data_IF_874120934074
#
_entry.id   IF_874120934074
#
_cell.length_a   1.000
_cell.length_b   1.000
_cell.length_c   1.000
_cell.angle_alpha   90.00
_cell.angle_beta   90.00
_cell.angle_gamma   90.00
#
_symmetry.space_group_name_H-M   'P 1'
#
loop_
_entity.id
_entity.type
_entity.pdbx_description
1 polymer ?
#
# COMPACT_ATOMS: atom_id res chain seq x y z
N UNK A 1 21.36 40.05 37.20
CA UNK A 1 20.59 40.16 36.04
C UNK A 1 21.05 39.35 35.14
N UNK A 2 20.09 38.32 34.99
CA UNK A 2 20.26 37.40 34.05
C UNK A 2 19.05 37.23 33.10
N UNK A 3 19.62 37.40 31.61
CA UNK A 3 18.60 37.89 30.42
C UNK A 3 18.00 36.44 30.37
N UNK A 4 16.70 36.14 30.81
CA UNK A 4 16.12 34.70 30.08
C UNK A 4 15.65 35.42 28.79
N UNK A 5 16.60 35.22 27.75
CA UNK A 5 15.89 34.49 26.07
C UNK A 5 15.13 33.49 26.44
N UNK A 6 13.85 33.73 26.08
CA UNK A 6 12.49 32.83 25.49
C UNK A 6 12.34 32.59 24.36
N UNK A 7 13.15 32.04 23.42
CA UNK A 7 12.81 31.17 22.62
C UNK A 7 11.27 31.11 22.16
N UNK A 8 10.20 32.32 21.39
CA UNK A 8 9.37 32.27 20.67
C UNK A 8 9.65 31.76 19.06
N UNK A 9 9.34 30.31 19.04
CA UNK A 9 9.80 29.67 18.37
C UNK A 9 7.98 29.61 17.81
N UNK A 10 7.39 30.68 16.82
CA UNK A 10 5.84 30.81 16.50
C UNK A 10 5.48 29.65 15.79
N UNK A 11 4.78 28.58 16.03
CA UNK A 11 4.54 27.41 15.63
C UNK A 11 3.45 28.05 14.48
N UNK A 12 4.15 27.78 12.65
CA UNK A 12 3.33 28.02 11.50
C UNK A 12 2.40 27.07 12.20
N UNK A 13 0.93 27.07 11.52
CA UNK A 13 0.10 26.49 10.95
C UNK A 13 0.65 25.18 10.27
N UNK A 14 0.46 24.47 10.75
CA UNK A 14 1.21 22.91 9.93
C UNK A 14 0.23 22.76 8.73
N UNK A 15 1.08 22.13 8.21
CA UNK A 15 0.13 21.59 6.87
C UNK A 15 -1.00 21.37 6.71
N UNK A 16 -1.76 21.96 6.14
CA UNK A 16 -3.43 21.16 5.71
C UNK A 16 -3.58 19.60 5.38
N UNK A 17 -4.89 19.61 6.78
CA UNK A 17 -5.08 17.85 6.06
C UNK A 17 -5.35 17.63 4.77
N UNK A 18 -4.68 16.64 4.10
CA UNK A 18 -4.95 16.34 3.16
C UNK A 18 -6.05 15.74 2.68
N UNK A 19 -6.54 16.14 1.50
CA UNK A 19 -8.37 16.12 0.82
C UNK A 19 -8.51 14.90 -0.02
N UNK A 20 -9.67 14.20 0.97
CA UNK A 20 -9.24 12.53 -0.04
C UNK A 20 -9.47 12.24 -1.47
N UNK A 21 -8.84 11.61 -1.88
CA UNK A 21 -8.88 11.11 -3.89
C UNK A 21 -9.05 9.78 -3.79
N UNK A 22 -9.93 9.34 -4.79
CA UNK A 22 -9.88 8.03 -5.20
C UNK A 22 -9.28 7.85 -6.16
N UNK A 23 -8.26 6.48 -6.12
CA UNK A 23 -7.43 6.12 -7.05
C UNK A 23 -8.41 4.87 -7.36
N UNK A 24 -7.73 4.55 -8.51
CA UNK A 24 -7.45 2.59 -8.80
C UNK A 24 -6.43 2.06 -8.08
N UNK A 25 -6.49 0.88 -7.24
CA UNK A 25 -5.99 0.01 -6.87
C UNK A 25 -5.80 -1.45 -6.95
N UNK A 26 -4.94 -2.00 -6.43
CA UNK A 26 -5.02 -3.69 -6.94
C UNK A 26 -5.67 -4.43 -5.37
N UNK A 27 -6.58 -4.95 -5.27
CA UNK A 27 -6.68 -5.86 -4.20
C UNK A 27 -6.45 -7.40 -4.51
N UNK A 28 -5.95 -8.04 -3.46
CA UNK A 28 -4.98 -9.20 -3.54
C UNK A 28 -5.84 -9.99 -2.52
N UNK A 29 -7.17 -10.38 -2.74
CA UNK A 29 -8.51 -11.12 -1.93
C UNK A 29 -7.62 -12.44 -1.08
N UNK A 30 -7.72 -12.46 0.58
CA UNK A 30 -7.76 -13.44 1.54
C UNK A 30 -8.20 -14.64 1.11
N UNK A 31 -9.62 -14.66 0.55
CA UNK A 31 -10.54 -16.03 0.07
C UNK A 31 -9.81 -16.62 -1.09
N UNK A 32 -8.52 -16.04 -1.95
CA UNK A 32 -8.37 -17.25 -2.55
C UNK A 32 -8.95 -16.85 -4.50
N UNK A 33 -10.07 -15.39 -4.39
CA UNK A 33 -10.87 -15.04 -5.62
C UNK A 33 -9.41 -14.57 -6.50
N UNK A 34 -9.56 -14.47 -7.54
CA UNK A 34 -8.66 -13.37 -8.41
C UNK A 34 -8.22 -12.05 -8.09
N UNK A 35 -6.89 -11.79 -8.33
CA UNK A 35 -7.00 -10.09 -7.72
C UNK A 35 -7.52 -9.80 -9.14
N UNK A 36 -7.84 -8.35 -8.33
CA UNK A 36 -8.65 -7.08 -9.32
C UNK A 36 -8.62 -5.42 -9.27
N UNK A 37 -8.68 -4.88 -10.06
CA UNK A 37 -8.82 -3.55 -9.58
C UNK A 37 -10.02 -3.25 -9.00
N UNK A 38 -9.76 -2.12 -7.98
CA UNK A 38 -10.89 -1.53 -7.92
C UNK A 38 -10.91 -0.08 -6.73
N UNK A 39 -11.84 0.65 -6.84
CA UNK A 39 -11.70 2.27 -6.55
C UNK A 39 -11.76 2.04 -5.24
N UNK A 40 -10.08 2.82 -4.71
CA UNK A 40 -10.11 3.26 -3.45
C UNK A 40 -9.97 4.50 -2.86
N UNK A 41 -10.69 5.27 -2.05
CA UNK A 41 -10.80 6.56 -1.52
C UNK A 41 -10.02 6.56 -0.59
N UNK A 42 -9.46 7.89 -0.51
CA UNK A 42 -7.82 7.85 0.22
C UNK A 42 -8.55 8.58 2.03
N UNK A 43 -8.16 8.60 3.23
CA UNK A 43 -8.32 8.95 4.21
C UNK A 43 -6.85 9.25 5.25
N UNK A 44 -7.34 10.51 5.77
CA UNK A 44 -6.13 10.87 7.03
C UNK A 44 -6.34 10.20 8.34
N UNK A 45 -7.29 10.00 8.20
CA UNK A 45 -8.64 9.46 9.93
C UNK A 45 -7.46 8.16 10.16
N UNK A 46 -7.10 8.43 11.28
CA UNK A 46 -5.80 6.95 12.13
C UNK A 46 -5.03 7.12 10.78
N UNK A 47 -4.00 7.48 10.19
CA UNK A 47 -2.86 7.51 9.75
C UNK A 47 -1.85 7.95 10.91
N UNK A 48 -1.90 8.99 11.53
CA UNK A 48 -1.14 9.41 12.40
C UNK A 48 -0.67 8.93 12.91
N UNK A 49 0.89 8.77 13.38
CA UNK A 49 1.41 7.46 14.06
C UNK A 49 1.04 6.22 14.00
N UNK A 50 0.60 6.05 13.02
CA UNK A 50 0.71 4.34 11.99
C UNK A 50 1.88 4.34 11.08
N UNK A 51 2.32 3.57 10.71
CA UNK A 51 3.92 3.20 9.62
C UNK A 51 3.83 3.67 9.21
N UNK A 52 2.39 4.53 8.05
CA UNK A 52 2.20 5.18 6.99
C UNK A 52 2.05 6.35 7.18
N UNK A 53 2.54 6.78 8.28
CA UNK A 53 2.47 8.65 8.84
C UNK A 53 2.99 9.40 7.78
N UNK A 54 4.05 9.01 7.06
CA UNK A 54 5.11 9.41 6.00
C UNK A 54 4.34 10.18 4.91
N UNK A 55 3.40 9.28 4.43
CA UNK A 55 2.20 9.82 3.76
C UNK A 55 1.16 10.69 3.33
N UNK A 56 0.48 10.62 4.96
CA UNK A 56 -0.22 12.01 5.30
C UNK A 56 -1.70 11.47 4.93
N UNK A 57 -1.73 10.60 4.02
CA UNK A 57 -3.30 9.99 3.48
C UNK A 57 -3.17 8.61 2.69
N UNK A 58 -3.97 7.46 3.22
CA UNK A 58 -3.33 6.63 2.77
C UNK A 58 -5.13 5.94 1.82
N UNK A 59 -5.21 4.99 1.15
CA UNK A 59 -6.51 3.86 0.81
C UNK A 59 -7.04 3.75 2.53
N UNK A 60 -8.12 4.12 2.41
CA UNK A 60 -9.37 3.59 3.37
C UNK A 60 -9.72 2.21 3.48
N UNK A 61 -8.74 1.44 3.82
CA UNK A 61 -8.86 -0.32 4.22
C UNK A 61 -9.84 -0.44 5.16
N UNK A 62 -10.40 0.11 5.94
CA UNK A 62 -11.54 -0.64 7.19
C UNK A 62 -12.49 -1.56 6.31
N UNK A 63 -13.01 -1.00 5.39
CA UNK A 63 -14.27 -2.11 4.66
C UNK A 63 -14.24 -3.44 4.57
N UNK A 64 -12.84 -3.50 4.05
CA UNK A 64 -12.23 -4.36 3.76
C UNK A 64 -11.60 -5.42 5.16
N UNK A 65 -11.24 -4.98 5.95
CA UNK A 65 -10.44 -5.22 7.08
C UNK A 65 -11.45 -6.27 7.85
N UNK A 66 -13.41 -5.49 8.17
CA UNK A 66 -14.13 -5.25 9.16
C UNK A 66 -13.44 -5.14 10.48
N UNK A 67 -12.94 -5.08 10.85
CA UNK A 67 -12.21 -4.58 12.24
C UNK A 67 -10.89 -3.42 12.73
N UNK A 68 -11.40 -2.93 13.66
CA UNK A 68 -10.45 -1.74 14.43
C UNK A 68 -9.09 -2.36 14.65
N UNK A 69 -8.96 -3.75 15.02
CA UNK A 69 -7.74 -3.80 15.33
C UNK A 69 -6.44 -4.32 14.07
N UNK A 70 -7.28 -4.83 13.07
CA UNK A 70 -6.90 -5.34 12.00
C UNK A 70 -6.07 -3.80 11.25
N UNK A 71 -6.90 -2.81 11.27
CA UNK A 71 -6.54 -1.74 11.05
C UNK A 71 -5.37 -1.02 11.37
N UNK A 72 -5.81 -1.12 12.66
CA UNK A 72 -4.45 -0.83 13.98
C UNK A 72 -3.62 -1.29 13.48
N UNK A 73 -3.24 -2.93 13.22
CA UNK A 73 -2.20 -3.58 13.25
C UNK A 73 -2.01 -3.82 11.61
N UNK A 74 -2.09 -2.42 10.86
CA UNK A 74 -1.73 -2.19 9.22
C UNK A 74 -0.26 -1.94 9.39
N UNK A 75 0.00 -2.62 8.18
CA UNK A 75 1.89 -2.22 8.08
C UNK A 75 1.54 -1.97 6.47
N UNK A 76 3.10 -1.17 6.27
CA UNK A 76 3.45 -1.19 4.47
C UNK A 76 4.86 -1.24 4.19
N UNK A 77 4.74 -2.14 2.61
CA UNK A 77 5.82 -2.19 2.40
C UNK A 77 6.06 -1.48 0.79
N UNK A 78 7.05 -1.28 0.29
CA UNK A 78 7.10 -0.57 -0.97
C UNK A 78 8.06 -1.95 -1.94
N UNK A 79 7.51 -1.79 -3.12
CA UNK A 79 8.19 -2.51 -4.34
C UNK A 79 7.86 -1.49 -5.48
N UNK A 80 9.15 -1.89 -6.47
CA UNK A 80 9.55 -1.53 -7.61
C UNK A 80 8.96 -2.30 -9.06
N UNK A 81 8.43 -1.86 -9.69
CA UNK A 81 8.28 -2.17 -11.21
C UNK A 81 9.28 -1.87 -12.11
N UNK A 82 10.20 -2.25 -12.71
CA UNK A 82 11.17 -1.83 -13.90
C UNK A 82 11.14 -2.55 -15.03
N UNK A 83 11.27 -2.00 -16.25
CA UNK A 83 11.69 -2.75 -17.12
C UNK A 83 10.73 -3.37 -17.36
N UNK A 84 8.85 -3.31 -17.08
CA UNK A 84 7.77 -3.94 -17.72
C UNK A 84 7.36 -4.59 -18.85
N UNK A 85 6.82 -5.07 -19.25
CA UNK A 85 6.44 -5.24 -21.01
C UNK A 85 5.27 -3.88 -21.17
N UNK A 86 4.76 -3.32 -20.20
CA UNK A 86 4.23 -2.13 -20.73
C UNK A 86 4.74 -0.74 -19.27
N UNK A 87 5.52 -0.12 -20.01
CA UNK A 87 6.35 0.59 -19.68
C UNK A 87 5.37 1.45 -18.42
N UNK A 88 3.71 1.93 -18.84
CA UNK A 88 2.92 2.49 -18.01
C UNK A 88 2.94 1.77 -17.02
N UNK A 89 3.08 0.63 -16.73
CA UNK A 89 2.80 -0.46 -15.45
C UNK A 89 4.48 -0.01 -14.45
N UNK A 90 5.45 0.52 -14.84
CA UNK A 90 6.72 1.07 -13.84
C UNK A 90 6.60 1.65 -13.40
N UNK A 91 7.05 1.71 -12.07
CA UNK A 91 7.20 2.75 -10.84
C UNK A 91 7.15 2.08 -9.80
N UNK A 92 6.66 3.19 -8.71
CA UNK A 92 6.53 2.44 -7.21
C UNK A 92 5.45 2.22 -6.37
N UNK A 93 5.26 1.10 -5.82
CA UNK A 93 4.28 0.62 -5.43
C UNK A 93 4.27 0.45 -4.27
N UNK A 94 2.96 0.90 -3.53
CA UNK A 94 3.10 0.80 -1.78
C UNK A 94 2.14 -0.25 -1.75
N UNK A 95 2.14 -1.17 -0.60
CA UNK A 95 1.52 -2.86 -0.02
C UNK A 95 1.33 -2.29 1.15
N UNK A 96 -0.82 -2.30 1.18
CA UNK A 96 -1.32 -2.25 2.46
C UNK A 96 -1.51 -3.60 2.90
N UNK A 97 -1.21 -4.19 4.24
CA UNK A 97 -1.96 -5.10 4.64
C UNK A 97 -1.87 -5.22 5.90
N UNK A 98 -2.74 -6.48 6.69
CA UNK A 98 -2.83 -6.27 8.44
C UNK A 98 -1.74 -7.75 8.99
N UNK A 99 -1.16 -7.86 9.74
CA UNK A 99 -1.01 -8.88 10.62
C UNK A 99 -1.80 -9.25 11.74
N UNK A 100 -3.35 -8.89 11.99
CA UNK A 100 -4.22 -9.52 12.51
C UNK A 100 -4.64 -11.01 12.16
N UNK A 101 -4.01 -12.16 12.31
CA UNK A 101 -4.12 -13.50 12.13
C UNK A 101 -5.45 -13.88 12.52
N UNK A 102 -5.56 -13.44 14.16
CA UNK A 102 -6.70 -13.84 14.96
C UNK A 102 -8.04 -13.07 14.73
N UNK A 103 -7.94 -12.20 13.58
CA UNK A 103 -9.71 -11.92 13.15
C UNK A 103 -9.10 -11.81 11.37
N UNK A 104 -8.43 -12.60 11.14
CA UNK A 104 -8.30 -12.41 8.84
C UNK A 104 -7.51 -13.65 8.59
N UNK A 105 -8.08 -14.18 7.68
CA UNK A 105 -7.36 -15.37 7.38
C UNK A 105 -6.07 -15.02 6.62
N UNK A 106 -5.38 -16.32 6.66
CA UNK A 106 -3.84 -16.02 5.74
C UNK A 106 -3.93 -15.56 4.53
N UNK A 107 -3.06 -14.84 3.72
CA UNK A 107 -3.39 -14.07 2.43
C UNK A 107 -2.15 -15.20 1.55
N UNK A 108 -2.62 -15.79 0.95
CA UNK A 108 -1.68 -16.61 0.20
C UNK A 108 -1.72 -15.68 -1.36
N UNK A 109 -2.75 -15.02 -1.62
CA UNK A 109 -2.80 -14.59 -2.93
C UNK A 109 -2.03 -13.48 -3.10
N UNK A 110 -0.76 -13.16 -3.20
CA UNK A 110 0.12 -12.05 -3.53
C UNK A 110 1.28 -12.61 -4.32
N UNK A 111 1.69 -11.93 -5.18
CA UNK A 111 2.62 -12.70 -6.53
C UNK A 111 3.70 -12.52 -5.74
N UNK A 112 4.73 -14.11 -5.73
CA UNK A 112 5.95 -14.11 -4.77
C UNK A 112 6.87 -13.59 -5.76
N UNK A 113 7.07 -13.37 -7.44
CA UNK A 113 7.96 -12.58 -8.42
C UNK A 113 7.73 -11.55 -8.10
N UNK A 114 7.21 -10.38 -7.67
CA UNK A 114 7.32 -9.19 -7.01
C UNK A 114 8.26 -8.62 -5.46
N UNK A 115 8.44 -9.56 -4.72
CA UNK A 115 9.35 -9.62 -3.90
C UNK A 115 10.81 -11.21 -3.62
N UNK A 116 10.73 -11.70 -4.86
CA UNK A 116 11.79 -12.79 -5.40
C UNK A 116 11.48 -14.01 -3.82
N UNK A 117 10.17 -14.04 -3.30
CA UNK A 117 10.03 -14.99 -1.95
C UNK A 117 9.03 -14.93 -1.77
N UNK A 118 8.16 -15.68 -1.19
CA UNK A 118 6.46 -16.00 -0.42
C UNK A 118 6.74 -15.04 0.62
N UNK A 119 5.39 -14.23 1.04
CA UNK A 119 4.70 -13.58 1.89
C UNK A 119 3.58 -13.68 2.96
N UNK A 120 3.75 -13.61 3.77
CA UNK A 120 2.04 -13.94 4.25
C UNK A 120 1.93 -12.63 5.16
N UNK A 121 0.46 -12.60 4.93
CA UNK A 121 -0.12 -11.26 5.74
C UNK A 121 -1.38 -11.79 6.07
N UNK A 122 -2.30 -11.11 6.42
CA UNK A 122 -3.62 -11.44 7.10
C UNK A 122 -4.76 -10.15 6.65
N UNK A 123 -6.14 -10.93 6.31
CA UNK A 123 -6.60 -10.99 4.96
C UNK A 123 -6.12 -9.88 4.23
N UNK A 124 -7.00 -9.47 3.01
CA UNK A 124 -6.68 -9.20 2.03
C UNK A 124 -5.31 -7.66 1.72
N UNK A 125 -4.67 -7.86 0.79
CA UNK A 125 -3.58 -7.24 0.29
C UNK A 125 -3.98 -5.83 -0.88
N UNK A 126 -3.55 -5.24 -0.33
CA UNK A 126 -3.54 -3.78 -1.73
C UNK A 126 -2.10 -3.36 -2.06
N UNK A 127 -2.42 -2.88 -3.53
CA UNK A 127 -1.11 -2.44 -3.49
C UNK A 127 -1.73 -1.27 -4.64
N UNK A 128 -1.18 -0.26 -4.40
CA UNK A 128 -1.59 1.65 -5.13
C UNK A 128 -0.22 1.96 -5.57
N UNK A 129 -0.11 2.44 -6.38
CA UNK A 129 0.75 3.33 -7.17
C UNK A 129 1.28 5.05 -6.84
N UNK A 130 2.40 5.04 -6.36
CA UNK A 130 2.82 6.24 -6.06
C UNK A 130 2.77 7.52 -7.40
N UNK A 131 2.59 8.30 -7.63
CA UNK A 131 2.71 9.75 -8.48
C UNK A 131 4.33 10.25 -8.89
N UNK A 132 5.12 9.27 -9.25
CA UNK A 132 6.45 9.53 -9.81
C UNK A 132 7.44 8.81 -9.47
N UNK A 133 8.78 8.28 -9.41
CA UNK A 133 9.30 7.12 -8.87
C UNK A 133 10.13 7.01 -8.07
N UNK A 134 10.29 8.06 -7.24
CA UNK A 134 10.94 7.95 -5.98
C UNK A 134 9.87 8.61 -4.76
N UNK A 135 10.46 7.98 -3.60
CA UNK A 135 8.78 8.15 -2.23
C UNK A 135 9.12 10.03 -1.77
N UNK A 136 10.12 10.59 -2.12
CA UNK A 136 10.34 12.32 -2.23
C UNK A 136 9.87 13.18 -3.43
N UNK A 137 10.03 12.21 -4.60
CA UNK A 137 9.41 12.90 -5.73
C UNK A 137 8.09 12.52 -6.28
N UNK A 138 7.22 11.40 -4.88
CA UNK A 138 5.95 11.40 -4.66
C UNK A 138 5.26 12.28 -3.68
N UNK A 139 5.98 13.32 -3.06
CA UNK A 139 5.05 14.41 -2.52
C UNK A 139 4.40 15.76 -3.01
N UNK A 140 3.65 16.37 -2.98
CA UNK A 140 2.69 16.88 -3.55
C UNK A 140 3.12 18.36 -2.83
N UNK A 141 2.54 19.77 -3.42
CA UNK A 141 2.93 20.85 -3.10
C UNK A 141 2.45 21.03 -1.58
N UNK A 142 1.58 20.13 -1.01
CA UNK A 142 0.60 20.31 0.55
C UNK A 142 1.83 19.27 1.15
N UNK A 143 3.03 18.46 0.82
CA UNK A 143 4.04 17.43 1.51
C UNK A 143 3.28 16.58 1.81
N UNK A 144 1.85 16.41 1.37
CA UNK A 144 1.98 14.78 1.44
C UNK A 144 1.68 13.66 0.22
N UNK A 145 1.33 12.30 0.08
CA UNK A 145 1.69 12.08 -0.87
C UNK A 145 0.69 11.92 -2.06
N UNK A 146 1.59 11.61 -3.30
CA UNK A 146 0.32 11.88 -4.07
C UNK A 146 0.02 10.71 -5.08
N UNK A 147 -0.80 9.85 -5.18
CA UNK A 147 -0.98 9.08 -5.54
C UNK A 147 -1.59 8.85 -7.15
N UNK A 148 -1.21 7.51 -7.63
CA UNK A 148 -1.30 7.59 -9.46
C UNK A 148 -2.59 6.04 -9.15
N UNK A 149 -3.04 6.61 -10.67
CA UNK A 149 -4.14 5.09 -10.98
C UNK A 149 -3.43 3.89 -11.59
N UNK A 150 -3.63 2.91 -10.98
CA UNK A 150 -2.64 1.63 -11.35
C UNK A 150 -3.21 1.20 -12.82
N UNK A 151 -2.69 1.08 -13.87
CA UNK A 151 -2.55 0.75 -14.72
C UNK A 151 -3.78 -0.57 -14.98
N UNK A 152 -4.98 -0.71 -15.72
CA UNK A 152 -5.16 -2.04 -15.64
C UNK A 152 -4.60 -3.17 -16.20
N UNK A 153 -3.99 -3.20 -17.13
CA UNK A 153 -3.55 -4.39 -17.46
C UNK A 153 -2.11 -4.71 -16.85
N UNK A 154 -2.06 -4.68 -15.91
CA UNK A 154 -0.77 -4.72 -14.43
C UNK A 154 -0.88 -6.33 -14.13
N UNK A 155 -2.16 -6.28 -13.94
CA UNK A 155 -2.53 -8.29 -13.79
C UNK A 155 -2.44 -8.85 -14.84
N UNK A 156 -2.41 -8.57 -16.33
CA UNK A 156 -1.83 -9.58 -17.32
C UNK A 156 -0.21 -9.47 -17.02
N UNK A 157 0.89 -8.94 -15.98
CA UNK A 157 2.44 -8.65 -16.49
C UNK A 157 2.32 -10.59 -15.66
N UNK A 158 3.49 -10.82 -16.42
CA UNK A 158 4.48 -12.06 -15.52
C UNK A 158 4.45 -12.16 -13.92
N UNK A 159 4.94 -10.84 -14.05
CA UNK A 159 5.22 -10.25 -12.49
C UNK A 159 3.81 -10.21 -11.23
N UNK A 160 3.45 -10.33 -12.12
CA UNK A 160 1.43 -10.34 -11.45
C UNK A 160 0.71 -11.84 -11.11
N UNK A 161 1.70 -12.83 -11.95
CA UNK A 161 1.49 -14.04 -11.95
C UNK A 161 1.40 -14.95 -10.53
N UNK A 162 0.29 -15.40 -10.11
CA UNK A 162 0.06 -15.80 -8.95
C UNK A 162 1.42 -17.16 -9.20
N UNK A 163 1.94 -17.69 -7.91
CA UNK A 163 3.29 -18.83 -8.19
C UNK A 163 2.23 -20.07 -7.65
N UNK A 164 2.84 -21.17 -8.54
CA UNK A 164 1.99 -22.56 -8.41
C UNK A 164 1.76 -22.98 -6.92
N UNK A 165 0.12 -23.08 -6.95
CA UNK A 165 -0.03 -23.26 -5.56
C UNK A 165 0.78 -24.23 -5.37
N UNK A 166 1.45 -24.45 -4.06
CA UNK A 166 2.79 -25.74 -4.14
C UNK A 166 1.22 -27.08 -4.05
N UNK A 167 1.33 -27.98 -4.69
CA UNK A 167 1.01 -29.46 -4.59
C UNK A 167 0.84 -30.48 -6.32
N UNK A 168 1.39 -29.53 -7.36
CA UNK A 168 1.97 -30.31 -7.96
C UNK A 168 3.54 -31.00 -8.10
N UNK A 169 3.48 -31.92 -7.26
CA UNK A 169 4.69 -32.25 -7.10
C UNK A 169 4.95 -33.31 -8.59
N UNK A 170 5.74 -33.04 -9.54
CA UNK A 170 7.04 -33.57 -9.91
C UNK A 170 6.78 -35.17 -9.70
N UNK A 171 6.31 -35.99 -10.77
CA UNK A 171 5.67 -37.09 -10.71
C UNK A 171 6.34 -37.48 -12.08
N UNK A 172 7.53 -37.69 -12.02
CA UNK A 172 8.37 -38.10 -12.87
C UNK A 172 8.67 -39.93 -12.81
N UNK A 173 7.73 -40.68 -13.43
CA UNK A 173 7.81 -42.05 -13.19
C UNK A 173 6.79 -42.43 -14.66
#
# INVERSE_FOLDING_TARGET
>A
MGNHLSSLTALLPGPPAPTPVTIRGIRFPADGSPPHLLPLTTTARGVAGGPDASFGHVPDLRAWWGTKRAWRWRDVETFRLERQPLPRCDGLYVLFYSFDLDALPENVSFPQAVYGRERYFAGDAFAVKLKGDELNSAVGEDGWAVWDDVPAEILSLPVMRMGPLRGEGLRSG
#
